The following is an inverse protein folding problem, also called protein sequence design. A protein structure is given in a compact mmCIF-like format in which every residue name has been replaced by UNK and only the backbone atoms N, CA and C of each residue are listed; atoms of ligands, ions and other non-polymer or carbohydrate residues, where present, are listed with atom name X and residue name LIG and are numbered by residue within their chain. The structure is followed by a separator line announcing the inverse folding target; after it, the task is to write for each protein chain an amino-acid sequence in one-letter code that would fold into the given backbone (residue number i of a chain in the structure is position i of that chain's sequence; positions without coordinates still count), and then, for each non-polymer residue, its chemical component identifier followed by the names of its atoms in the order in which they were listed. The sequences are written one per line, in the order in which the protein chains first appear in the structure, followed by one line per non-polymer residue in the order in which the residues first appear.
data_IF_451515387363
#
_entry.id   IF_451515387363
#
_cell.length_a   1.000
_cell.length_b   1.000
_cell.length_c   1.000
_cell.angle_alpha   90.00
_cell.angle_beta   90.00
_cell.angle_gamma   90.00
#
_symmetry.space_group_name_H-M   'P 1'
#
loop_
_entity.id
_entity.type
_entity.pdbx_description
1 polymer ?
#
# COMPACT_ATOMS: atom_id res chain seq x y z
N UNK A 1 16.14 6.74 76.47
CA UNK A 1 16.03 6.16 74.83
C UNK A 1 14.79 5.81 74.50
N UNK A 2 13.99 6.18 74.26
CA UNK A 2 12.68 5.24 73.51
C UNK A 2 12.58 5.84 71.99
N UNK A 3 13.76 4.72 71.29
CA UNK A 3 13.23 5.46 69.91
C UNK A 3 11.80 4.80 69.31
N UNK A 4 11.58 5.65 68.94
CA UNK A 4 9.69 5.38 68.59
C UNK A 4 9.88 5.57 66.83
N UNK A 5 10.60 4.47 66.35
CA UNK A 5 10.10 4.48 65.00
C UNK A 5 8.79 3.68 64.03
N UNK A 6 8.49 4.75 64.11
CA UNK A 6 6.74 4.92 63.14
C UNK A 6 7.70 4.21 61.44
N UNK A 7 7.49 3.07 62.21
CA UNK A 7 7.76 2.27 60.12
C UNK A 7 6.61 2.48 59.65
N UNK A 8 6.06 3.02 58.21
CA UNK A 8 4.92 2.89 57.55
C UNK A 8 4.52 2.12 57.23
N UNK A 9 3.55 1.61 58.04
CA UNK A 9 2.38 0.31 58.03
C UNK A 9 1.48 0.09 56.86
N UNK A 10 1.96 -1.34 56.17
CA UNK A 10 1.19 -2.15 54.85
C UNK A 10 -0.07 -1.54 54.62
N UNK A 11 -0.53 -1.53 55.20
CA UNK A 11 -2.17 -0.95 55.43
C UNK A 11 -2.32 0.55 54.98
N UNK A 12 -1.65 1.04 55.25
CA UNK A 12 -0.99 2.74 54.65
C UNK A 12 -1.19 2.99 53.15
N UNK A 13 -0.34 1.59 52.72
CA UNK A 13 -0.10 1.74 51.55
C UNK A 13 -1.19 0.77 50.57
N UNK A 14 -1.90 0.26 51.09
CA UNK A 14 -3.19 -0.58 50.14
C UNK A 14 -4.20 0.70 50.39
N UNK A 15 -4.23 1.52 51.66
CA UNK A 15 -5.73 2.86 51.32
C UNK A 15 -4.88 3.77 50.55
N UNK A 16 -3.58 3.74 50.30
CA UNK A 16 -2.72 4.95 48.61
C UNK A 16 -3.13 4.19 47.76
N UNK A 17 -3.48 2.78 47.32
CA UNK A 17 -3.71 2.80 45.84
C UNK A 17 -5.08 2.78 45.76
N UNK A 18 -5.97 2.61 47.01
CA UNK A 18 -7.39 2.88 46.56
C UNK A 18 -7.89 4.63 46.02
N UNK A 19 -7.10 5.51 46.76
CA UNK A 19 -6.69 6.50 45.63
C UNK A 19 -6.37 6.92 44.51
N UNK A 20 -5.29 6.12 44.36
CA UNK A 20 -4.85 6.71 42.69
C UNK A 20 -5.48 5.84 41.56
N UNK A 21 -6.47 4.77 41.91
CA UNK A 21 -7.32 4.12 41.25
C UNK A 21 -8.12 4.83 40.12
N UNK A 22 -8.47 6.24 41.16
CA UNK A 22 -9.75 7.22 40.57
C UNK A 22 -8.94 8.01 39.48
N UNK A 23 -7.17 8.43 39.42
CA UNK A 23 -7.24 9.07 38.68
C UNK A 23 -7.02 7.71 37.60
N UNK A 24 -6.63 6.53 37.58
CA UNK A 24 -6.62 5.60 36.67
C UNK A 24 -7.75 5.84 35.62
N UNK A 25 -8.79 5.96 36.39
CA UNK A 25 -10.33 5.87 35.51
C UNK A 25 -10.61 7.56 34.56
N UNK A 26 -9.48 8.46 34.93
CA UNK A 26 -9.51 9.79 34.00
C UNK A 26 -8.99 9.41 32.66
N UNK A 27 -7.95 8.50 33.30
CA UNK A 27 -6.99 7.93 31.75
C UNK A 27 -7.87 7.06 30.75
N UNK A 28 -8.90 6.52 30.56
CA UNK A 28 -9.80 5.45 30.27
C UNK A 28 -10.63 6.54 29.51
N UNK A 29 -11.06 7.95 29.92
CA UNK A 29 -11.70 8.71 29.15
C UNK A 29 -10.99 10.15 28.13
N UNK A 30 -9.97 9.99 28.45
CA UNK A 30 -8.94 10.68 27.02
C UNK A 30 -9.03 10.06 25.91
N UNK A 31 -9.24 8.39 25.92
CA UNK A 31 -9.40 7.86 24.72
C UNK A 31 -10.42 7.93 23.69
N UNK A 32 -10.48 8.90 23.07
CA UNK A 32 -11.07 9.43 22.37
C UNK A 32 -10.69 7.94 21.17
N UNK A 33 -12.08 7.63 20.55
CA UNK A 33 -11.77 6.40 19.50
C UNK A 33 -10.69 7.34 18.60
N UNK A 34 -9.67 7.29 18.37
CA UNK A 34 -8.82 7.80 17.21
C UNK A 34 -9.31 7.07 15.72
N UNK A 35 -10.22 6.77 15.51
CA UNK A 35 -11.44 6.60 14.39
C UNK A 35 -11.09 8.41 13.32
N UNK A 36 -10.29 8.43 13.02
CA UNK A 36 -9.64 9.56 12.15
C UNK A 36 -10.11 9.34 11.28
N UNK A 37 -11.06 8.29 10.44
CA UNK A 37 -11.39 7.86 9.19
C UNK A 37 -13.09 7.54 9.31
N UNK A 38 -13.86 8.35 8.91
CA UNK A 38 -14.99 7.68 8.59
C UNK A 38 -14.70 6.64 8.14
N UNK A 39 -15.71 5.79 8.08
CA UNK A 39 -15.97 4.35 6.97
C UNK A 39 -16.20 4.91 5.69
N UNK A 40 -15.53 4.59 5.02
CA UNK A 40 -15.47 5.15 3.17
C UNK A 40 -16.86 4.48 2.72
N UNK A 41 -18.11 5.25 2.60
CA UNK A 41 -19.65 4.28 2.71
C UNK A 41 -19.58 4.42 1.19
N UNK A 42 -18.66 4.30 -0.01
CA UNK A 42 -18.65 4.07 -1.11
C UNK A 42 -18.09 2.64 -0.98
N UNK A 43 -19.00 1.86 -1.34
CA UNK A 43 -17.93 0.52 -1.67
C UNK A 43 -16.97 0.46 -2.97
N UNK A 44 -15.49 -0.26 -2.25
CA UNK A 44 -14.48 -0.44 -2.82
C UNK A 44 -15.01 -1.04 -4.52
N UNK A 45 -14.13 -0.91 -5.58
CA UNK A 45 -14.03 -0.90 -6.93
C UNK A 45 -14.09 -2.88 -6.29
N UNK A 46 -14.35 -3.60 -6.84
CA UNK A 46 -14.11 -4.68 -6.66
C UNK A 46 -13.72 -5.44 -8.04
N UNK A 47 -13.66 -4.94 -9.26
CA UNK A 47 -13.38 -5.05 -10.28
C UNK A 47 -11.83 -4.20 -10.78
N UNK A 48 -11.16 -3.64 -9.20
CA UNK A 48 -10.14 -3.33 -9.53
C UNK A 48 -8.55 -3.98 -8.67
N UNK A 49 -9.58 -5.52 -8.33
CA UNK A 49 -8.42 -7.00 -8.17
C UNK A 49 -7.43 -7.22 -9.32
N UNK A 50 -6.11 -7.38 -8.79
CA UNK A 50 -5.09 -8.10 -9.79
C UNK A 50 -5.37 -8.86 -10.90
N UNK A 51 -5.89 -8.81 -12.15
CA UNK A 51 -6.16 -9.53 -12.87
C UNK A 51 -5.21 -10.93 -13.30
N UNK A 52 -5.49 -12.03 -13.50
CA UNK A 52 -4.58 -12.95 -14.30
C UNK A 52 -3.87 -12.42 -15.10
N UNK A 53 -3.87 -11.26 -16.00
CA UNK A 53 -3.09 -10.75 -17.16
C UNK A 53 -1.95 -10.24 -16.94
N UNK A 54 -0.89 -11.31 -18.24
CA UNK A 54 0.34 -11.22 -17.78
C UNK A 54 0.66 -10.52 -18.94
N UNK A 55 2.08 -9.77 -19.68
CA UNK A 55 2.54 -9.86 -20.85
C UNK A 55 3.67 -11.38 -21.17
N UNK A 56 3.03 -11.75 -22.09
CA UNK A 56 3.53 -13.27 -22.36
C UNK A 56 4.76 -12.72 -23.77
N UNK A 57 4.43 -11.55 -24.46
CA UNK A 57 5.46 -11.84 -25.84
C UNK A 57 5.74 -9.78 -26.49
N UNK A 58 6.67 -9.06 -26.38
CA UNK A 58 6.62 -8.11 -27.40
C UNK A 58 7.38 -8.41 -28.66
N UNK A 59 6.87 -8.26 -29.95
CA UNK A 59 7.24 -7.91 -30.93
C UNK A 59 7.43 -6.61 -31.97
N UNK A 60 7.63 -6.80 -32.78
CA UNK A 60 7.83 -5.40 -33.87
C UNK A 60 8.02 -5.65 -35.06
N UNK A 61 7.49 -4.71 -36.07
CA UNK A 61 7.08 -4.69 -37.40
C UNK A 61 7.62 -3.02 -37.88
N UNK A 62 8.15 -2.75 -39.22
CA UNK A 62 8.16 -1.55 -39.62
C UNK A 62 7.56 -1.36 -40.75
N UNK A 63 6.71 -0.46 -40.85
CA UNK A 63 5.51 -0.04 -42.27
C UNK A 63 6.36 0.85 -42.54
N UNK A 64 6.91 0.53 -43.90
CA UNK A 64 7.65 1.84 -44.80
C UNK A 64 6.04 2.55 -44.68
N UNK A 65 5.87 3.48 -45.07
CA UNK A 65 5.02 4.56 -45.79
C UNK A 65 5.82 6.03 -46.34
N UNK A 66 4.85 6.99 -46.08
CA UNK A 66 5.53 8.28 -46.17
C UNK A 66 6.69 8.62 -44.94
N UNK A 67 6.64 7.79 -44.36
CA UNK A 67 8.04 7.55 -43.37
C UNK A 67 7.89 6.13 -42.52
N UNK A 68 8.93 5.80 -41.77
CA UNK A 68 9.12 4.21 -41.46
C UNK A 68 8.32 4.69 -39.80
N UNK A 69 7.13 3.65 -39.63
CA UNK A 69 6.61 3.83 -38.36
C UNK A 69 7.15 2.04 -37.93
N UNK A 70 7.99 2.35 -36.65
CA UNK A 70 7.69 1.29 -36.08
C UNK A 70 6.28 0.84 -35.04
N UNK A 71 5.75 -0.59 -35.61
CA UNK A 71 4.83 -0.98 -34.90
C UNK A 71 5.19 -1.82 -33.58
N UNK A 72 4.52 -1.52 -32.65
CA UNK A 72 5.20 -2.64 -31.87
C UNK A 72 3.60 -3.60 -31.06
N UNK A 73 3.81 -4.74 -31.15
CA UNK A 73 2.46 -5.62 -30.73
C UNK A 73 2.98 -6.16 -29.63
N UNK A 74 1.93 -5.99 -28.41
CA UNK A 74 2.09 -6.94 -26.85
C UNK A 74 1.26 -7.97 -26.44
N UNK A 75 1.64 -8.92 -26.44
CA UNK A 75 0.64 -10.09 -25.85
C UNK A 75 0.19 -10.32 -24.94
N UNK A 76 -0.79 -11.05 -24.71
CA UNK A 76 -1.03 -11.24 -23.19
C UNK A 76 -1.29 -12.45 -23.11
N UNK A 77 -1.66 -13.46 -22.10
CA UNK A 77 -1.93 -14.81 -22.00
C UNK A 77 -3.23 -15.10 -22.18
N UNK A 78 -4.39 -13.68 -22.39
CA UNK A 78 -5.74 -14.31 -22.43
C UNK A 78 -6.27 -14.13 -23.96
N UNK A 79 -5.13 -14.15 -25.19
CA UNK A 79 -5.29 -13.88 -26.03
C UNK A 79 -5.72 -12.52 -26.89
N UNK A 80 -5.76 -11.31 -25.68
CA UNK A 80 -5.46 -10.09 -26.29
C UNK A 80 -4.14 -9.29 -26.19
N UNK A 81 -4.24 -8.95 -27.86
CA UNK A 81 -2.92 -7.68 -27.91
C UNK A 81 -3.33 -6.30 -27.40
N UNK A 82 -2.08 -5.60 -27.94
CA UNK A 82 -1.94 -4.34 -28.14
C UNK A 82 -1.35 -3.99 -29.08
N UNK A 83 -1.36 -2.70 -29.08
CA UNK A 83 -0.73 -2.03 -30.72
C UNK A 83 -0.15 -0.99 -30.54
N UNK A 84 0.99 -0.28 -30.41
CA UNK A 84 1.84 1.33 -30.27
C UNK A 84 2.77 1.36 -31.24
N UNK A 85 2.70 2.65 -31.42
CA UNK A 85 4.09 2.76 -32.45
C UNK A 85 4.90 3.55 -31.47
N UNK A 86 6.24 3.71 -32.13
CA UNK A 86 7.77 4.00 -31.44
C UNK A 86 7.40 6.03 -31.87
N UNK A 87 7.14 6.67 -31.01
CA UNK A 87 7.06 8.05 -31.03
C UNK A 87 8.50 8.53 -31.88
N UNK A 88 8.35 9.69 -32.24
CA UNK A 88 9.68 10.74 -32.58
C UNK A 88 10.83 10.44 -33.49
N UNK A 89 10.50 9.76 -34.39
CA UNK A 89 11.03 8.70 -35.21
C UNK A 89 11.87 7.82 -34.37
N UNK A 90 11.89 7.69 -33.48
CA UNK A 90 12.35 6.13 -32.76
C UNK A 90 12.16 4.98 -33.64
N UNK A 91 13.67 4.24 -32.94
CA UNK A 91 13.24 3.03 -34.06
C UNK A 91 12.88 1.80 -33.51
N UNK A 92 12.55 0.11 -33.87
CA UNK A 92 12.07 -0.71 -32.72
C UNK A 92 12.74 -1.07 -31.90
N UNK A 93 14.21 -0.96 -32.11
CA UNK A 93 15.07 -1.39 -30.89
C UNK A 93 15.26 -0.72 -29.67
N UNK A 94 15.26 0.39 -29.66
CA UNK A 94 14.69 1.20 -28.82
C UNK A 94 13.64 0.84 -28.05
N UNK A 95 12.65 0.32 -28.11
CA UNK A 95 11.74 0.07 -27.47
C UNK A 95 11.67 -1.31 -26.79
N UNK A 96 12.29 -2.59 -28.18
CA UNK A 96 12.48 -4.22 -27.96
C UNK A 96 13.61 -4.14 -26.59
N UNK A 97 14.21 -3.30 -26.52
CA UNK A 97 15.58 -3.35 -25.16
C UNK A 97 14.54 -3.39 -23.97
N UNK A 98 13.05 -2.91 -23.88
CA UNK A 98 12.20 -2.62 -22.63
C UNK A 98 11.71 -4.03 -22.24
N UNK A 99 11.68 -4.62 -23.46
CA UNK A 99 11.08 -6.29 -23.46
C UNK A 99 11.17 -7.20 -22.23
N UNK A 100 12.36 -7.26 -21.45
CA UNK A 100 12.92 -8.25 -20.35
C UNK A 100 12.23 -7.67 -19.15
N UNK A 101 11.57 -5.75 -19.25
CA UNK A 101 11.67 -5.64 -18.06
C UNK A 101 9.64 -5.61 -17.92
N UNK A 102 9.00 -6.11 -18.93
CA UNK A 102 7.58 -6.08 -19.35
C UNK A 102 7.09 -7.41 -19.45
N UNK A 103 7.63 -8.37 -19.85
CA UNK A 103 7.34 -9.85 -20.21
C UNK A 103 7.65 -10.43 -19.03
N UNK A 104 6.21 -10.65 -17.60
CA UNK A 104 6.16 -11.54 -16.86
C UNK A 104 4.49 -11.83 -16.47
#
# INVERSE_FOLDING_TARGET
MSDDKKGFKRRSMLGMAAGTAAMGAMFNIVEEPADAQAPQTGGFNRNSAPSQLRITDMRAIRIASNYDYPIIRIDTNQGVYGLGEVRDAGNEGMALILKPHIVG
#
